data_IF_733756128246
#
_entry.id   IF_733756128246
#
_cell.length_a   1.000
_cell.length_b   1.000
_cell.length_c   1.000
_cell.angle_alpha   90.00
_cell.angle_beta   90.00
_cell.angle_gamma   90.00
#
_symmetry.space_group_name_H-M   'P 1'
#
loop_
_entity.id
_entity.type
_entity.pdbx_description
1 polymer ?
#
# COMPACT_ATOMS: atom_id res chain seq x y z
N UNK A 1 -10.65 -8.36 30.79
CA UNK A 1 -10.55 -7.86 29.17
C UNK A 1 -12.00 -7.47 28.73
N UNK A 2 -12.19 -6.24 28.26
CA UNK A 2 -13.44 -6.13 28.05
C UNK A 2 -13.55 -6.56 26.34
N UNK A 3 -14.51 -7.20 25.93
CA UNK A 3 -14.26 -7.00 24.28
C UNK A 3 -14.93 -6.25 23.56
N UNK A 4 -14.28 -5.69 23.01
CA UNK A 4 -14.99 -4.54 22.25
C UNK A 4 -15.86 -5.29 21.09
N UNK A 5 -17.27 -4.94 20.38
CA UNK A 5 -17.80 -5.14 19.88
C UNK A 5 -17.85 -4.95 18.17
N UNK A 6 -17.76 -5.90 17.15
CA UNK A 6 -17.75 -5.50 16.02
C UNK A 6 -17.55 -4.24 15.43
N UNK A 7 -19.00 -3.29 15.72
CA UNK A 7 -18.89 -2.10 15.30
C UNK A 7 -18.12 -1.18 16.13
N UNK A 8 -17.79 -1.26 17.11
CA UNK A 8 -16.99 -0.26 17.88
C UNK A 8 -15.45 -0.52 17.11
N UNK A 9 -15.24 -1.53 17.13
CA UNK A 9 -13.55 -2.01 16.16
C UNK A 9 -13.65 -1.60 14.55
N UNK A 10 -14.51 -1.48 13.79
CA UNK A 10 -14.62 -1.23 12.64
C UNK A 10 -14.59 0.33 12.26
N UNK A 11 -15.71 1.18 13.56
CA UNK A 11 -15.91 2.60 13.63
C UNK A 11 -14.54 3.30 13.80
N UNK A 12 -13.62 2.42 14.68
CA UNK A 12 -12.27 2.67 15.13
C UNK A 12 -11.09 2.61 13.60
N UNK A 13 -11.28 1.52 12.93
CA UNK A 13 -11.05 1.25 11.60
C UNK A 13 -11.22 2.45 10.84
N UNK A 14 -12.35 2.84 10.78
CA UNK A 14 -13.10 3.45 9.62
C UNK A 14 -12.05 5.54 9.92
N UNK A 15 -11.83 5.73 11.28
CA UNK A 15 -11.60 6.74 11.95
C UNK A 15 -10.15 6.74 11.68
N UNK A 16 -9.11 6.21 11.42
CA UNK A 16 -8.18 5.64 10.87
C UNK A 16 -7.62 6.09 10.03
N UNK A 17 -8.48 5.21 8.82
CA UNK A 17 -8.56 5.43 7.34
C UNK A 17 -8.99 6.71 7.31
N UNK A 18 -9.94 7.93 7.74
CA UNK A 18 -10.40 8.78 7.54
C UNK A 18 -8.99 9.88 7.98
N UNK A 19 -8.48 9.78 8.82
CA UNK A 19 -7.25 10.74 9.52
C UNK A 19 -6.07 10.52 8.55
N UNK A 20 -5.93 9.44 8.17
CA UNK A 20 -4.42 8.73 7.01
C UNK A 20 -5.08 9.22 5.72
N UNK A 21 -6.56 9.72 5.33
CA UNK A 21 -6.78 9.82 3.78
C UNK A 21 -5.73 10.38 2.89
N UNK A 22 -5.25 11.34 3.45
CA UNK A 22 -4.10 12.11 2.61
C UNK A 22 -3.02 11.75 2.49
N UNK A 23 -2.43 10.72 3.73
CA UNK A 23 -0.93 9.97 3.44
C UNK A 23 -1.36 8.62 2.67
N UNK A 24 -2.44 8.41 2.17
CA UNK A 24 -2.79 7.14 1.65
C UNK A 24 -2.61 7.71 0.24
N UNK A 25 -3.89 8.42 -0.33
CA UNK A 25 -3.77 9.06 -1.50
C UNK A 25 -2.33 9.25 -1.82
N UNK A 26 -1.42 10.08 -1.31
CA UNK A 26 0.07 10.56 -1.68
C UNK A 26 0.91 9.35 -1.71
N UNK A 27 0.50 8.16 -0.81
CA UNK A 27 1.68 7.06 -0.92
C UNK A 27 1.07 6.21 -2.25
N UNK A 28 -0.13 5.93 -2.93
CA UNK A 28 -0.67 5.38 -3.53
C UNK A 28 0.33 6.23 -5.07
N UNK A 29 0.09 7.54 -5.51
CA UNK A 29 1.14 8.46 -6.16
C UNK A 29 1.94 7.74 -6.44
N UNK A 30 2.88 8.47 -5.21
CA UNK A 30 4.22 8.18 -5.16
C UNK A 30 4.91 6.09 -5.67
N UNK A 31 4.25 5.08 -5.08
CA UNK A 31 4.46 4.34 -5.59
C UNK A 31 3.96 3.78 -7.28
N UNK A 32 2.70 4.65 -7.70
CA UNK A 32 2.71 4.29 -9.14
C UNK A 32 4.23 5.23 -9.96
N UNK A 33 3.99 6.09 -9.79
CA UNK A 33 5.34 7.29 -10.18
C UNK A 33 6.71 6.46 -10.27
N UNK A 34 6.73 5.48 -9.84
CA UNK A 34 7.90 4.81 -9.56
C UNK A 34 7.92 3.54 -10.67
N UNK A 35 8.31 3.52 -11.58
CA UNK A 35 8.20 2.60 -12.56
C UNK A 35 9.03 1.14 -11.78
N UNK A 36 8.31 -0.15 -11.88
CA UNK A 36 8.43 -1.05 -11.78
C UNK A 36 8.38 -2.45 -12.40
N UNK A 37 8.43 -2.22 -13.51
CA UNK A 37 8.38 -3.12 -15.03
C UNK A 37 9.78 -4.20 -15.03
N UNK A 38 9.41 -5.42 -14.97
CA UNK A 38 10.82 -6.21 -15.50
C UNK A 38 11.51 -6.64 -14.58
N UNK A 39 11.32 -6.88 -13.14
CA UNK A 39 11.90 -7.08 -11.85
C UNK A 39 12.83 -6.04 -11.62
N UNK A 40 12.51 -4.74 -12.00
CA UNK A 40 12.76 -3.32 -11.37
C UNK A 40 12.34 -2.87 -10.21
N UNK A 41 11.65 -3.89 -9.23
CA UNK A 41 11.31 -3.32 -7.85
C UNK A 41 11.41 -3.01 -6.71
N UNK A 42 13.27 -2.40 -6.82
CA UNK A 42 14.22 -2.56 -5.92
C UNK A 42 13.29 -1.05 -5.07
N UNK A 43 13.25 0.05 -5.93
CA UNK A 43 12.83 1.34 -6.12
C UNK A 43 11.34 1.57 -5.35
N UNK A 44 10.82 1.02 -6.04
CA UNK A 44 9.42 1.13 -5.26
C UNK A 44 9.24 0.13 -3.82
N UNK A 45 10.18 -0.90 -3.71
CA UNK A 45 9.98 -1.63 -2.92
C UNK A 45 10.10 -1.43 -1.80
N UNK A 46 11.82 -0.43 -1.80
CA UNK A 46 12.20 0.94 -0.53
C UNK A 46 11.22 1.51 -0.10
N UNK A 47 10.44 2.24 -1.08
CA UNK A 47 8.94 3.03 -0.87
C UNK A 47 8.16 2.56 -0.08
N UNK A 48 7.63 1.52 -0.49
CA UNK A 48 6.97 0.35 0.67
C UNK A 48 6.96 0.41 1.89
N UNK A 49 8.71 0.04 1.68
CA UNK A 49 9.16 -0.38 3.43
C UNK A 49 9.30 0.63 3.70
N UNK A 50 9.91 1.71 3.61
CA UNK A 50 9.73 3.12 4.53
C UNK A 50 7.99 3.46 5.12
N UNK A 51 6.81 3.15 4.10
CA UNK A 51 6.06 3.42 4.78
C UNK A 51 5.33 2.14 5.39
N UNK A 52 5.92 1.35 5.33
CA UNK A 52 5.46 0.32 6.28
C UNK A 52 6.55 0.34 7.94
N UNK A 53 7.79 1.17 7.61
CA UNK A 53 8.20 2.05 8.91
C UNK A 53 7.43 3.01 9.58
N UNK A 54 7.23 3.61 8.77
CA UNK A 54 6.46 5.37 9.02
C UNK A 54 4.93 4.53 10.18
N UNK A 55 4.41 3.40 9.63
CA UNK A 55 2.84 3.30 10.16
C UNK A 55 3.55 2.16 11.60
N UNK A 56 4.44 1.75 11.85
CA UNK A 56 4.97 1.18 13.22
C UNK A 56 5.07 -0.17 13.20
N UNK A 57 5.10 -0.69 11.74
CA UNK A 57 5.77 -2.18 11.51
C UNK A 57 6.60 -2.40 12.27
N UNK A 58 6.81 -3.63 12.77
CA UNK A 58 7.64 -4.27 14.16
C UNK A 58 9.07 -4.76 13.33
N UNK A 59 9.28 -5.22 12.15
CA UNK A 59 9.85 -5.75 11.15
C UNK A 59 9.49 -5.88 9.50
N UNK A 60 10.50 -4.97 9.29
CA UNK A 60 10.42 -4.68 7.70
C UNK A 60 11.98 -5.39 6.95
N UNK A 61 11.74 -6.22 6.09
CA UNK A 61 12.88 -6.89 5.85
C UNK A 61 12.65 -7.43 4.32
N UNK A 62 13.60 -7.20 3.77
CA UNK A 62 13.50 -7.83 1.88
C UNK A 62 14.17 -9.16 2.07
N UNK A 63 13.66 -10.07 0.95
CA UNK A 63 14.36 -11.05 0.81
C UNK A 63 14.97 -11.57 -0.28
N UNK A 64 15.35 -12.66 -0.87
CA UNK A 64 16.92 -12.56 -2.22
C UNK A 64 15.93 -12.49 -3.32
N UNK A 65 14.86 -12.58 -3.15
CA UNK A 65 13.60 -12.23 -4.55
C UNK A 65 13.25 -10.67 -4.73
N UNK A 66 13.34 -9.90 -3.86
CA UNK A 66 13.25 -8.33 -3.60
C UNK A 66 11.76 -8.37 -2.91
N UNK A 67 11.43 -9.57 -2.58
CA UNK A 67 9.92 -9.40 -1.61
C UNK A 67 9.80 -8.35 -0.68
N UNK A 68 8.56 -7.84 -0.08
CA UNK A 68 8.76 -6.93 0.87
C UNK A 68 7.71 -7.43 2.04
N UNK A 69 8.93 -7.89 3.21
CA UNK A 69 7.86 -8.22 4.18
C UNK A 69 7.94 -7.48 5.71
N UNK A 70 6.65 -7.58 5.73
CA UNK A 70 6.23 -6.17 6.88
C UNK A 70 5.29 -7.19 7.62
N UNK A 71 6.02 -7.38 9.08
CA UNK A 71 5.38 -7.80 10.57
C UNK A 71 5.01 -6.88 11.02
N UNK A 72 3.12 -6.61 11.58
CA UNK A 72 2.63 -5.86 12.96
C UNK A 72 2.09 -7.00 13.69
N UNK A 73 2.32 -6.95 14.61
CA UNK A 73 1.60 -8.06 16.19
C UNK A 73 2.60 -8.84 16.26
N UNK A 74 2.17 -9.86 17.37
CA UNK A 74 3.03 -10.79 18.32
C UNK A 74 1.61 -11.82 18.46
N UNK A 75 0.49 -12.04 18.09
CA UNK A 75 -0.10 -13.41 18.20
C UNK A 75 0.13 -14.35 17.92
N UNK A 76 -0.41 -15.33 18.48
CA UNK A 76 0.36 -16.57 17.92
C UNK A 76 -0.51 -17.39 16.83
N UNK A 77 -1.28 -16.43 16.25
CA UNK A 77 -2.33 -17.30 14.55
C UNK A 77 -1.43 -15.82 13.87
N UNK A 78 -0.71 -16.16 12.77
CA UNK A 78 -0.47 -15.71 11.76
C UNK A 78 -1.82 -15.45 10.35
N UNK A 79 -1.45 -14.53 9.93
CA UNK A 79 -2.35 -13.80 8.58
C UNK A 79 -1.21 -13.30 7.56
N UNK A 80 -1.51 -13.99 6.61
CA UNK A 80 -0.62 -13.23 5.49
C UNK A 80 -1.63 -12.89 4.51
N UNK A 81 -1.00 -11.68 4.30
CA UNK A 81 -1.36 -10.64 3.19
C UNK A 81 -0.75 -10.91 1.94
N UNK A 82 -0.76 -10.73 0.89
CA UNK A 82 0.31 -10.70 -0.59
C UNK A 82 -0.34 -9.93 -1.66
N UNK A 83 0.64 -8.96 -2.18
CA UNK A 83 0.15 -8.47 -3.72
C UNK A 83 1.33 -7.75 -3.81
N UNK A 84 1.00 -7.84 -5.25
CA UNK A 84 2.64 -7.78 -6.00
C UNK A 84 3.19 -5.89 -6.83
N UNK A 85 4.18 -6.10 -6.93
CA UNK A 85 4.64 -4.51 -6.82
C UNK A 85 4.95 -4.36 -8.14
N UNK A 86 4.74 -5.52 -9.14
CA UNK A 86 5.94 -5.36 -10.45
C UNK A 86 3.99 -4.95 -11.36
N UNK A 87 4.72 -4.27 -12.72
CA UNK A 87 3.66 -3.59 -13.43
C UNK A 87 4.30 -4.25 -14.95
N UNK A 88 3.33 -4.17 -15.78
CA UNK A 88 3.57 -4.33 -17.24
C UNK A 88 3.87 -3.15 -17.71
N UNK A 89 4.72 -3.20 -18.68
CA UNK A 89 5.20 -1.82 -19.84
C UNK A 89 3.97 -1.61 -19.90
N UNK A 90 4.40 -0.06 -19.98
CA UNK A 90 3.13 1.47 -20.57
C UNK A 90 2.69 1.35 -21.97
N UNK A 91 3.18 0.28 -22.50
CA UNK A 91 2.80 0.25 -24.14
C UNK A 91 3.30 1.24 -25.18
N UNK A 92 2.54 1.83 -26.02
CA UNK A 92 3.02 2.85 -27.04
C UNK A 92 2.46 4.23 -25.94
N UNK A 93 3.28 4.65 -25.46
CA UNK A 93 3.19 6.02 -24.84
C UNK A 93 2.20 7.03 -25.83
N UNK A 94 1.72 6.94 -27.13
CA UNK A 94 0.95 8.03 -28.12
C UNK A 94 -0.45 7.27 -27.32
N UNK A 95 -0.61 6.12 -26.89
CA UNK A 95 -2.44 5.89 -26.75
C UNK A 95 -2.74 6.43 -25.39
N UNK A 96 -1.37 6.97 -24.49
CA UNK A 96 -1.48 7.75 -23.06
C UNK A 96 -2.54 9.24 -23.43
N UNK A 97 -3.40 9.53 -22.53
CA UNK A 97 -3.95 11.19 -22.51
C UNK A 97 -3.20 12.01 -21.32
N UNK A 98 -2.26 11.13 -20.85
CA UNK A 98 -1.44 11.78 -19.59
C UNK A 98 -0.33 10.55 -18.94
N UNK A 99 1.11 11.40 -18.68
CA UNK A 99 2.00 10.64 -18.18
C UNK A 99 1.85 9.62 -17.06
N UNK A 100 1.58 8.30 -17.63
CA UNK A 100 1.49 6.52 -16.88
C UNK A 100 2.27 6.84 -15.73
N UNK A 101 2.97 7.47 -15.68
CA UNK A 101 3.77 7.69 -14.09
C UNK A 101 3.56 9.05 -13.24
N UNK A 102 2.27 9.78 -13.87
CA UNK A 102 2.23 11.18 -12.86
C UNK A 102 1.39 10.80 -11.57
N UNK A 103 0.66 9.49 -11.66
CA UNK A 103 -0.52 9.63 -10.49
C UNK A 103 -1.27 10.69 -10.62
N UNK A 104 -2.31 10.97 -12.07
CA UNK A 104 -2.92 11.73 -11.89
C UNK A 104 -4.18 11.46 -10.96
N UNK A 105 -4.82 12.37 -10.00
CA UNK A 105 -6.27 12.47 -10.02
C UNK A 105 -7.14 13.44 -10.03
N UNK A 106 -7.90 12.76 -10.65
CA UNK A 106 -8.97 13.29 -11.04
C UNK A 106 -10.46 12.80 -10.68
N UNK A 107 -11.47 14.30 -10.56
CA UNK A 107 -12.60 13.40 -10.09
C UNK A 107 -13.11 12.18 -9.13
N UNK A 108 -11.97 12.33 -8.72
CA UNK A 108 -12.47 11.25 -7.46
C UNK A 108 -11.60 10.05 -7.98
N UNK A 109 -10.62 9.77 -9.13
CA UNK A 109 -10.29 8.86 -9.64
C UNK A 109 -8.64 8.93 -9.56
N UNK A 110 -7.87 7.84 -9.11
CA UNK A 110 -6.81 8.11 -9.38
C UNK A 110 -6.37 7.10 -10.94
N UNK A 111 -5.33 7.97 -12.12
CA UNK A 111 -5.03 7.40 -13.18
C UNK A 111 -3.54 7.12 -13.13
N UNK A 112 -3.11 6.01 -13.17
CA UNK A 112 -1.62 5.22 -13.66
C UNK A 112 -1.27 4.35 -13.86
N UNK A 113 -0.43 3.45 -14.63
CA UNK A 113 0.26 2.39 -14.40
C UNK A 113 0.31 1.73 -13.65
N UNK A 114 -0.23 0.35 -13.52
CA UNK A 114 -0.88 0.08 -12.00
C UNK A 114 -1.15 0.01 -11.43
N UNK A 115 -1.84 1.30 -11.36
CA UNK A 115 -2.96 1.78 -10.16
C UNK A 115 -4.00 0.95 -9.57
N UNK A 116 -4.36 0.29 -10.33
CA UNK A 116 -5.54 -0.84 -10.54
C UNK A 116 -5.15 -2.20 -10.77
N UNK A 117 -4.09 -2.98 -11.54
CA UNK A 117 -3.20 -3.93 -11.30
C UNK A 117 -1.71 -3.99 -11.00
N UNK A 118 -1.53 -4.09 -9.97
CA UNK A 118 -2.66 -3.75 -8.78
C UNK A 118 -1.92 -3.17 -7.58
N UNK A 119 -1.15 -2.41 -7.64
CA UNK A 119 -0.39 -1.14 -6.64
C UNK A 119 -1.30 -0.46 -5.58
N UNK A 120 -2.62 -0.64 -6.53
CA UNK A 120 -3.83 0.11 -5.52
C UNK A 120 -4.36 -0.49 -4.30
N UNK A 121 -4.26 -2.21 -4.33
CA UNK A 121 -3.94 -3.15 -2.85
C UNK A 121 -3.57 -2.66 -1.97
N UNK A 122 -2.51 -2.40 -2.41
CA UNK A 122 -1.34 -2.23 -1.43
C UNK A 122 -1.17 -1.11 -0.15
N UNK A 123 -1.94 -0.04 -0.70
CA UNK A 123 -2.00 0.89 0.73
C UNK A 123 -3.73 0.42 1.15
N UNK A 124 -3.60 0.00 0.61
CA UNK A 124 -5.30 -0.51 1.36
C UNK A 124 -4.81 -1.79 2.42
N UNK A 125 -4.21 -3.05 1.98
CA UNK A 125 -3.42 -3.86 3.42
C UNK A 125 -2.30 -3.27 4.03
N UNK A 126 -1.75 -2.39 3.67
CA UNK A 126 -0.56 -1.66 4.58
C UNK A 126 -1.61 -0.86 5.78
N UNK A 127 -2.44 0.29 5.53
CA UNK A 127 -2.55 1.26 6.57
C UNK A 127 -4.03 0.28 6.60
N UNK A 128 -4.75 -0.50 6.18
CA UNK A 128 -5.67 -1.60 7.06
C UNK A 128 -4.79 -2.44 7.93
N UNK A 129 -3.74 -2.91 8.23
CA UNK A 129 -3.03 -3.54 8.67
C UNK A 129 -2.61 -2.88 10.08
N UNK A 130 -2.52 -1.48 9.86
CA UNK A 130 -1.63 -0.64 10.91
C UNK A 130 -3.23 -0.55 11.84
N UNK A 131 -4.34 -0.05 10.62
CA UNK A 131 -5.51 0.71 11.46
C UNK A 131 -5.89 -0.74 12.78
N UNK A 132 -5.76 -2.00 12.09
CA UNK A 132 -6.19 -3.11 13.10
C UNK A 132 -5.19 -2.92 14.25
N UNK A 133 -4.29 -2.57 13.78
CA UNK A 133 -2.75 -2.87 14.88
C UNK A 133 -3.01 -2.01 15.92
N UNK A 134 -3.55 -0.59 15.70
CA UNK A 134 -3.23 0.85 16.23
C UNK A 134 -4.64 0.52 17.44
N UNK A 135 -5.03 -0.70 18.23
CA UNK A 135 -5.70 -0.93 19.24
C UNK A 135 -5.06 0.19 20.70
N UNK A 136 -6.05 0.98 21.33
CA UNK A 136 -5.37 1.66 22.36
C UNK A 136 -5.22 0.48 23.26
#
# INVERSE_FOLDING_TARGET
MIRMNMQENAAQVHQFIEFHRGDIITFMREICAIPSMDSQIEAVGKRIGAEMQKLGFAEVRFDKMGNILGQIGNGPKVLVYDSHIDTVGIGDPQQWQWDPFEGKVENGCLYARGACDEKGSTPGMIYGLAAAAAKP
#
